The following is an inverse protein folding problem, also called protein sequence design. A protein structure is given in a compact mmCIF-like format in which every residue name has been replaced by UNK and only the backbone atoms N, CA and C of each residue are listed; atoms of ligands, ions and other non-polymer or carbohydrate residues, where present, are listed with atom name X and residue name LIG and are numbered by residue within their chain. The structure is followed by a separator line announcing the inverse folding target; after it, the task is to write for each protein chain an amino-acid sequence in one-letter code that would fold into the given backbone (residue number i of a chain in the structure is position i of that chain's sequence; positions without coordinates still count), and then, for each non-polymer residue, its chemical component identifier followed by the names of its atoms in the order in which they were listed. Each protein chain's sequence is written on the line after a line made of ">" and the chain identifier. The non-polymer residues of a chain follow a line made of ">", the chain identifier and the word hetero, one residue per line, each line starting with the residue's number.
data_IF_488895625431
#
_entry.id   IF_488895625431
#
_cell.length_a   1.000
_cell.length_b   1.000
_cell.length_c   1.000
_cell.angle_alpha   90.00
_cell.angle_beta   90.00
_cell.angle_gamma   90.00
#
_symmetry.space_group_name_H-M   'P 1'
#
loop_
_entity.id
_entity.type
_entity.pdbx_description
1 polymer ?
#
# COMPACT_ATOMS: atom_id res chain seq x y z
N UNK A 1 7.24 22.99 -14.89
CA UNK A 1 6.15 22.66 -14.63
C UNK A 1 5.88 21.88 -13.01
N UNK A 2 4.73 22.15 -12.02
CA UNK A 2 4.82 21.39 -10.90
C UNK A 2 3.33 21.09 -10.58
N UNK A 3 3.43 20.00 -10.34
CA UNK A 3 1.91 18.99 -10.02
C UNK A 3 2.17 19.01 -8.72
N UNK A 4 0.93 18.84 -8.25
CA UNK A 4 0.43 18.45 -6.27
C UNK A 4 -0.77 17.70 -6.40
N UNK A 5 -0.15 16.42 -5.94
CA UNK A 5 -2.18 15.98 -5.60
C UNK A 5 -2.08 15.64 -4.34
N UNK A 6 -2.38 16.48 -3.49
CA UNK A 6 -3.01 16.39 -2.11
C UNK A 6 -3.88 15.45 -1.57
N UNK A 7 -3.37 14.84 -0.56
CA UNK A 7 -3.76 13.69 -0.27
C UNK A 7 -4.30 13.69 1.25
N UNK A 8 -5.32 12.49 1.68
CA UNK A 8 -5.90 12.77 2.94
C UNK A 8 -5.53 11.12 3.38
N UNK A 9 -5.70 10.94 4.93
CA UNK A 9 -5.63 10.02 5.85
C UNK A 9 -5.08 10.30 7.21
N UNK A 10 -4.87 8.89 7.63
CA UNK A 10 -4.52 9.45 9.39
C UNK A 10 -3.27 9.90 9.24
N UNK A 11 -3.00 11.03 10.23
CA UNK A 11 -1.66 11.85 10.35
C UNK A 11 -0.62 10.65 10.35
N UNK A 12 -0.22 9.62 10.74
CA UNK A 12 0.56 8.72 11.03
C UNK A 12 1.10 8.17 9.82
N UNK A 13 0.22 7.60 9.28
CA UNK A 13 0.20 7.39 7.54
C UNK A 13 0.78 8.59 6.42
N UNK A 14 0.08 9.50 6.22
CA UNK A 14 1.05 10.66 6.10
C UNK A 14 2.09 10.53 5.88
N UNK A 15 2.28 10.95 7.49
CA UNK A 15 4.10 11.19 7.83
C UNK A 15 5.01 10.02 7.90
N UNK A 16 4.39 9.25 8.05
CA UNK A 16 4.72 7.70 7.54
C UNK A 16 5.30 7.65 5.60
N UNK A 17 4.32 7.59 5.15
CA UNK A 17 4.29 8.08 3.50
C UNK A 17 5.30 9.32 3.11
N UNK A 18 5.42 10.12 4.08
CA UNK A 18 6.80 10.85 4.08
C UNK A 18 8.05 11.03 4.24
N UNK A 19 8.47 9.85 5.26
CA UNK A 19 9.64 9.44 5.50
C UNK A 19 10.22 8.28 4.87
N UNK A 20 8.98 7.92 3.79
CA UNK A 20 9.06 6.64 3.25
C UNK A 20 9.48 7.27 1.72
N UNK A 21 8.85 8.40 1.20
CA UNK A 21 9.40 8.86 -0.05
C UNK A 21 9.54 10.08 0.15
N UNK A 22 10.48 10.66 0.62
CA UNK A 22 11.74 12.05 0.49
C UNK A 22 11.88 12.38 -0.58
N UNK A 23 12.01 13.87 -0.55
CA UNK A 23 12.60 14.25 -1.79
C UNK A 23 14.42 13.56 -2.41
N UNK A 24 14.44 13.08 -3.77
CA UNK A 24 15.63 12.21 -4.53
C UNK A 24 15.30 10.83 -3.83
N UNK A 25 14.82 10.31 -3.15
CA UNK A 25 14.66 8.84 -2.45
C UNK A 25 14.18 8.30 -3.93
N UNK A 26 13.09 8.69 -4.29
CA UNK A 26 12.52 7.71 -5.71
C UNK A 26 12.89 9.04 -7.03
N UNK A 27 13.09 8.16 -7.93
CA UNK A 27 13.22 8.84 -8.95
C UNK A 27 11.47 9.40 -9.60
N UNK A 28 11.25 10.24 -9.82
CA UNK A 28 9.77 10.84 -10.28
C UNK A 28 8.43 11.32 -9.27
N UNK A 29 8.60 10.60 -8.16
CA UNK A 29 7.41 10.69 -7.37
C UNK A 29 8.22 11.20 -6.05
N UNK A 30 7.68 12.19 -5.05
CA UNK A 30 8.26 12.35 -3.81
C UNK A 30 6.62 12.87 -3.12
N UNK A 31 6.91 12.80 -1.44
CA UNK A 31 5.74 13.28 -0.78
C UNK A 31 6.26 14.09 0.18
N UNK A 32 5.64 15.62 0.03
CA UNK A 32 5.53 16.54 0.97
C UNK A 32 5.08 16.82 1.71
N UNK A 33 5.54 16.85 3.14
CA UNK A 33 4.36 17.05 4.48
C UNK A 33 4.57 18.75 4.76
N UNK A 34 3.50 19.49 5.26
CA UNK A 34 3.76 20.35 6.42
C UNK A 34 3.72 19.89 7.53
N UNK A 35 3.56 18.60 7.93
CA UNK A 35 3.77 18.42 9.15
C UNK A 35 5.01 17.97 9.56
N UNK A 36 5.40 19.32 10.54
CA UNK A 36 6.58 18.58 11.57
C UNK A 36 6.24 17.61 12.66
N UNK A 37 7.48 17.33 12.87
CA UNK A 37 7.56 16.54 13.63
C UNK A 37 7.17 16.46 15.34
N UNK A 38 6.27 17.64 15.39
CA UNK A 38 5.93 17.64 16.62
C UNK A 38 5.11 17.16 17.05
N UNK A 39 5.20 16.16 18.23
CA UNK A 39 4.28 15.52 19.38
C UNK A 39 3.05 16.61 19.06
N UNK A 40 2.06 16.09 18.37
CA UNK A 40 1.00 16.42 17.60
C UNK A 40 0.12 15.48 19.13
N UNK A 41 -0.18 15.99 20.14
CA UNK A 41 -1.71 15.93 20.55
C UNK A 41 -2.92 15.27 19.76
N UNK A 42 -3.25 14.02 20.21
CA UNK A 42 -4.51 13.31 19.42
C UNK A 42 -5.77 14.38 19.18
N UNK A 43 -5.83 15.60 19.94
CA UNK A 43 -6.82 16.14 19.88
C UNK A 43 -6.37 17.40 19.28
N UNK A 44 -5.77 17.91 18.96
CA UNK A 44 -5.54 19.31 18.56
C UNK A 44 -6.37 19.72 17.21
N UNK A 45 -7.10 19.92 17.02
CA UNK A 45 -7.90 20.70 16.53
C UNK A 45 -7.44 21.92 15.09
N UNK A 46 -6.26 20.79 14.02
CA UNK A 46 -5.82 21.96 13.31
C UNK A 46 -6.90 23.00 12.72
N UNK A 47 -6.24 24.27 13.21
CA UNK A 47 -7.15 25.28 13.44
C UNK A 47 -7.22 26.37 11.43
N UNK A 48 -5.69 25.68 11.39
CA UNK A 48 -5.12 26.31 9.88
C UNK A 48 -4.58 25.45 8.47
N UNK A 49 -5.75 24.92 8.19
CA UNK A 49 -5.49 23.59 7.29
C UNK A 49 -4.79 24.03 5.98
N UNK A 50 -4.40 25.30 6.11
CA UNK A 50 -3.61 25.62 5.07
C UNK A 50 -2.28 25.44 4.38
N UNK A 51 -1.43 25.75 5.87
CA UNK A 51 -0.10 25.60 6.27
C UNK A 51 0.29 23.51 6.23
N UNK A 52 -0.17 22.86 6.37
CA UNK A 52 0.09 21.75 6.83
C UNK A 52 -0.52 20.19 5.84
N UNK A 53 -0.44 20.74 4.51
CA UNK A 53 -1.06 19.82 3.32
C UNK A 53 0.04 18.93 2.99
N UNK A 54 -0.47 17.88 2.90
CA UNK A 54 0.43 16.61 2.49
C UNK A 54 0.16 16.20 0.84
N UNK A 55 1.38 16.43 -0.01
CA UNK A 55 0.89 16.35 -1.31
C UNK A 55 1.65 15.45 -1.90
N UNK A 56 1.85 14.77 -2.78
CA UNK A 56 3.05 13.97 -3.89
C UNK A 56 2.83 14.78 -4.94
N UNK A 57 4.24 14.78 -5.49
CA UNK A 57 4.78 15.55 -6.91
C UNK A 57 5.87 15.26 -7.44
N UNK A 58 6.41 15.38 -8.27
CA UNK A 58 7.60 14.97 -9.41
C UNK A 58 6.81 14.26 -10.61
N UNK A 59 7.87 14.11 -11.70
CA UNK A 59 7.48 13.86 -13.09
C UNK A 59 6.69 12.55 -13.36
N UNK A 60 6.33 11.97 -12.10
CA UNK A 60 5.51 10.44 -12.10
C UNK A 60 4.02 10.98 -12.03
N UNK A 61 3.91 12.47 -11.74
CA UNK A 61 2.66 13.19 -11.44
C UNK A 61 2.13 13.74 -13.07
N UNK A 62 2.79 13.48 -14.32
CA UNK A 62 2.61 13.99 -15.05
C UNK A 62 1.01 13.26 -15.96
N UNK A 63 1.36 12.06 -15.82
CA UNK A 63 -0.22 11.82 -16.97
C UNK A 63 -1.62 12.12 -16.37
N UNK A 64 -1.68 12.82 -15.22
CA UNK A 64 -2.58 13.44 -14.99
C UNK A 64 -3.03 14.77 -15.51
N UNK A 65 -1.87 15.42 -16.09
CA UNK A 65 -2.21 16.45 -17.29
C UNK A 65 -3.04 15.85 -18.61
N UNK A 66 -2.40 14.89 -18.79
CA UNK A 66 -3.39 14.04 -20.09
C UNK A 66 -5.03 14.01 -19.65
N UNK A 67 -5.35 13.84 -18.87
CA UNK A 67 -6.83 13.19 -18.26
C UNK A 67 -7.94 14.66 -18.57
N UNK A 68 -8.55 14.82 -19.52
CA UNK A 68 -10.07 15.34 -20.38
C UNK A 68 -11.15 15.52 -19.20
N UNK A 69 -11.38 14.88 -18.10
CA UNK A 69 -12.22 14.68 -17.38
C UNK A 69 -12.10 14.68 -15.87
N UNK A 70 -12.28 15.03 -14.68
CA UNK A 70 -12.31 15.13 -13.78
C UNK A 70 -12.69 13.96 -12.77
N UNK A 71 -13.51 12.52 -13.83
CA UNK A 71 -13.76 11.58 -13.06
C UNK A 71 -12.34 10.47 -13.29
N UNK A 72 -11.86 10.59 -14.50
CA UNK A 72 -10.69 10.08 -15.23
C UNK A 72 -9.36 10.10 -14.17
N UNK A 73 -9.52 11.79 -14.01
CA UNK A 73 -8.31 12.63 -13.55
C UNK A 73 -7.71 11.79 -11.81
N UNK A 74 -9.23 11.49 -10.82
CA UNK A 74 -9.57 10.87 -10.13
C UNK A 74 -9.32 9.64 -9.98
N UNK A 75 -9.32 8.67 -10.71
CA UNK A 75 -8.78 7.29 -11.05
C UNK A 75 -7.31 7.25 -11.75
N UNK A 76 -6.67 8.59 -12.35
CA UNK A 76 -4.78 8.53 -12.91
C UNK A 76 -4.62 8.97 -11.39
N UNK A 77 -4.90 9.35 -10.51
CA UNK A 77 -4.96 10.25 -9.62
C UNK A 77 -3.95 8.92 -8.27
N UNK A 78 -4.90 7.96 -8.41
CA UNK A 78 -5.20 6.83 -7.09
C UNK A 78 -4.33 5.83 -8.23
N UNK A 79 -3.89 5.42 -9.24
CA UNK A 79 -3.05 4.88 -10.15
C UNK A 79 -1.23 5.48 -9.91
N UNK A 80 -0.93 6.68 -9.49
CA UNK A 80 0.02 7.25 -8.84
C UNK A 80 0.04 6.90 -8.22
N UNK A 81 -0.83 6.96 -6.63
CA UNK A 81 -0.64 6.64 -5.56
C UNK A 81 -0.18 5.11 -5.34
N UNK A 82 -0.88 4.25 -5.96
CA UNK A 82 -0.90 2.75 -5.80
C UNK A 82 0.59 2.31 -5.52
N UNK A 83 1.33 2.22 -6.34
CA UNK A 83 2.63 2.40 -5.76
C UNK A 83 3.35 2.44 -4.52
N UNK A 84 2.68 3.74 -4.24
CA UNK A 84 3.41 4.38 -2.81
C UNK A 84 2.74 3.68 -1.87
N UNK A 85 1.45 3.61 -1.40
CA UNK A 85 0.13 2.79 -0.59
C UNK A 85 1.11 1.63 -0.52
N UNK A 86 0.49 0.94 -1.80
CA UNK A 86 1.18 -0.92 -1.78
C UNK A 86 2.41 -1.17 -0.83
N UNK A 87 3.97 0.07 -1.57
CA UNK A 87 4.77 -0.18 -0.50
C UNK A 87 4.87 -0.07 0.47
N UNK A 88 3.84 1.32 1.04
CA UNK A 88 3.82 1.47 2.21
C UNK A 88 3.15 0.58 3.39
N UNK A 89 2.24 -0.32 2.89
CA UNK A 89 1.31 -1.60 3.06
C UNK A 89 2.62 -2.53 3.51
N UNK A 90 2.91 -2.95 2.47
CA UNK A 90 3.97 -4.24 2.71
C UNK A 90 5.53 -3.85 3.70
N UNK A 91 5.38 -2.65 3.98
CA UNK A 91 6.63 -2.05 4.87
C UNK A 91 5.99 -2.37 6.08
N UNK A 92 4.67 -1.77 6.18
CA UNK A 92 3.65 -1.81 7.93
C UNK A 92 2.36 -2.31 7.44
N UNK A 93 2.05 -3.44 7.92
CA UNK A 93 0.56 -3.82 8.06
C UNK A 93 -0.48 -2.92 8.32
N UNK A 94 -0.44 -2.06 9.31
CA UNK A 94 -1.31 -1.01 10.17
C UNK A 94 -1.21 0.27 9.13
N UNK A 95 -0.08 0.13 8.29
CA UNK A 95 -0.35 1.73 6.99
C UNK A 95 -1.79 1.58 6.41
N UNK A 96 -2.59 2.65 6.59
CA UNK A 96 -3.45 2.86 5.91
C UNK A 96 -3.60 3.95 4.71
N UNK A 97 -4.32 3.31 3.37
CA UNK A 97 -3.64 3.66 2.28
C UNK A 97 -4.22 5.55 2.41
N UNK A 98 -3.97 6.21 1.81
CA UNK A 98 -3.53 7.55 1.87
C UNK A 98 -4.30 7.93 0.69
N UNK A 99 -5.74 8.61 0.58
CA UNK A 99 -6.47 9.05 -0.93
C UNK A 99 -6.14 10.29 -1.64
N UNK A 100 -6.25 10.38 -2.92
CA UNK A 100 -6.35 11.71 -3.51
C UNK A 100 -7.41 12.37 -3.50
N UNK A 101 -7.45 13.37 -3.05
CA UNK A 101 -8.65 14.69 -2.78
C UNK A 101 -8.60 16.09 -3.65
N UNK A 102 -7.47 15.99 -4.34
CA UNK A 102 -6.84 17.10 -5.21
C UNK A 102 -5.92 17.61 -5.93
N UNK A 103 -5.82 18.28 -7.10
CA UNK A 103 -4.39 17.72 -7.81
C UNK A 103 -4.62 19.50 -7.87
N UNK A 104 -3.63 19.91 -7.83
CA UNK A 104 -2.63 20.89 -8.40
C UNK A 104 -1.61 21.45 -9.28
N UNK A 105 -1.73 22.12 -10.53
CA UNK A 105 -0.99 22.33 -11.68
C UNK A 105 -0.59 23.64 -11.83
N UNK A 106 0.68 23.85 -11.96
CA UNK A 106 1.47 25.49 -12.48
C UNK A 106 2.32 24.93 -13.73
N UNK A 107 1.81 26.05 -14.90
CA UNK A 107 2.83 26.50 -15.90
C UNK A 107 2.80 27.70 -15.84
N UNK A 108 4.19 27.94 -16.88
CA UNK A 108 4.68 29.21 -16.88
C UNK A 108 3.22 30.37 -17.54
N UNK A 109 2.23 29.54 -18.25
CA UNK A 109 1.28 30.82 -18.67
C UNK A 109 -0.07 30.27 -17.51
N UNK A 110 0.22 30.41 -16.53
CA UNK A 110 -1.16 30.04 -15.56
C UNK A 110 -1.30 28.72 -15.02
N UNK A 111 -1.55 28.43 -14.15
CA UNK A 111 -2.45 27.26 -13.17
C UNK A 111 -3.59 26.65 -12.99
N UNK A 112 -4.05 25.39 -12.76
CA UNK A 112 -5.34 24.84 -12.14
C UNK A 112 -5.44 23.94 -11.15
N UNK A 113 -6.74 23.45 -10.78
CA UNK A 113 -6.95 23.23 -9.91
C UNK A 113 -8.27 22.07 -10.48
N UNK A 114 -7.77 20.60 -9.91
CA UNK A 114 -9.37 20.06 -9.55
C UNK A 114 -9.35 19.56 -8.34
N UNK A 115 -10.51 18.99 -8.03
CA UNK A 115 -11.36 18.01 -6.67
C UNK A 115 -11.67 16.80 -7.29
N UNK A 116 -11.21 15.75 -6.34
CA UNK A 116 -11.37 14.30 -6.67
C UNK A 116 -12.86 14.25 -5.72
N UNK A 117 -13.16 14.64 -5.02
CA UNK A 117 -14.83 14.21 -4.55
C UNK A 117 -14.32 13.07 -3.34
N UNK A 118 -13.71 12.28 -2.79
CA UNK A 118 -13.28 11.90 -1.34
C UNK A 118 -13.12 12.31 -0.44
N UNK A 119 -13.49 11.59 0.89
CA UNK A 119 -12.99 11.99 2.26
C UNK A 119 -12.58 10.81 2.91
N UNK A 120 -11.35 11.33 3.76
CA UNK A 120 -11.64 9.78 4.35
C UNK A 120 -12.24 9.67 6.01
N UNK A 121 -12.75 8.60 6.25
CA UNK A 121 -13.52 8.47 7.68
C UNK A 121 -11.65 8.07 8.37
N UNK A 122 -10.84 8.78 8.98
CA UNK A 122 -9.92 8.09 10.09
C UNK A 122 -9.82 7.63 11.48
N UNK A 123 -10.07 6.25 11.51
CA UNK A 123 -9.94 5.62 12.66
C UNK A 123 -8.46 5.86 13.85
N UNK A 124 -8.77 6.27 14.83
CA UNK A 124 -7.50 6.17 15.38
C UNK A 124 -6.76 4.80 15.73
N UNK A 125 -5.38 5.06 15.74
CA UNK A 125 -4.46 3.93 15.48
C UNK A 125 -3.44 4.15 16.72
N UNK A 126 -2.56 2.64 16.74
CA UNK A 126 -1.85 2.89 17.40
C UNK A 126 0.05 3.19 16.66
N UNK A 127 0.55 3.90 16.90
CA UNK A 127 1.54 4.69 15.97
C UNK A 127 2.67 3.31 15.21
N UNK A 128 2.62 4.08 13.94
CA UNK A 128 3.69 2.95 13.19
C UNK A 128 5.30 3.41 12.93
N UNK A 129 6.03 2.04 13.29
CA UNK A 129 7.23 2.13 13.21
C UNK A 129 8.00 2.31 11.97
N UNK A 130 8.30 3.04 11.47
CA UNK A 130 9.54 2.48 10.17
C UNK A 130 11.18 2.43 10.40
N UNK A 131 11.86 1.19 10.43
CA UNK A 131 12.88 1.00 10.73
C UNK A 131 13.77 1.62 9.91
N UNK A 132 14.91 1.91 10.66
CA UNK A 132 16.19 2.30 9.75
C UNK A 132 17.36 1.24 9.62
N UNK A 133 16.77 0.54 8.28
CA UNK A 133 17.87 -0.78 7.56
C UNK A 133 18.43 0.02 6.44
N UNK A 134 19.59 0.02 6.61
CA UNK A 134 20.43 0.80 5.65
C UNK A 134 20.58 0.36 4.31
N UNK A 135 19.91 -0.58 3.93
CA UNK A 135 18.94 -1.39 2.40
C UNK A 135 17.64 -0.43 2.03
N UNK A 136 17.03 -0.29 2.65
CA UNK A 136 15.81 0.38 2.82
C UNK A 136 15.25 0.97 2.01
N UNK A 137 16.54 2.04 1.39
CA UNK A 137 15.95 2.77 0.14
C UNK A 137 16.09 2.31 -0.89
N UNK A 138 17.49 0.87 -1.47
CA UNK A 138 17.50 0.46 -2.66
C UNK A 138 16.30 -0.69 -2.59
N UNK A 139 16.05 -1.30 -1.78
CA UNK A 139 15.06 -1.75 -1.22
C UNK A 139 13.40 -1.51 -1.92
N UNK A 140 13.25 -0.31 -1.14
CA UNK A 140 11.94 0.36 -1.95
C UNK A 140 11.58 1.26 -3.43
N UNK A 141 13.44 1.63 -3.62
CA UNK A 141 13.37 1.32 -5.47
C UNK A 141 13.18 0.52 -5.68
N UNK A 142 13.78 -0.20 -5.74
CA UNK A 142 12.95 -1.58 -6.69
C UNK A 142 11.58 -2.08 -6.71
N UNK A 143 11.05 -1.87 -5.23
CA UNK A 143 10.06 -3.29 -5.29
C UNK A 143 8.92 -1.80 -5.96
N UNK A 144 8.83 0.05 -5.47
CA UNK A 144 8.23 0.82 -6.28
C UNK A 144 8.25 0.49 -7.77
N UNK A 145 9.49 0.95 -7.93
CA UNK A 145 9.63 0.63 -9.66
C UNK A 145 9.07 -0.65 -10.48
N UNK A 146 8.99 -2.12 -9.55
CA UNK A 146 8.64 -3.06 -10.53
C UNK A 146 6.72 -2.53 -9.96
N UNK A 147 6.35 -2.05 -9.14
CA UNK A 147 4.79 -1.77 -9.24
C UNK A 147 4.01 -0.61 -10.20
N UNK A 148 5.63 0.07 -10.55
CA UNK A 148 5.04 1.06 -11.75
C UNK A 148 5.37 0.63 -13.10
N UNK A 149 6.36 -0.23 -12.74
CA UNK A 149 6.64 -0.79 -14.19
C UNK A 149 5.96 -2.11 -14.93
N UNK A 150 5.68 -2.92 -14.16
CA UNK A 150 5.30 -4.70 -14.43
C UNK A 150 3.69 -3.99 -13.93
N UNK A 151 2.53 -4.49 -14.97
CA UNK A 151 1.11 -4.78 -14.71
C UNK A 151 1.23 -5.46 -13.34
N UNK A 152 1.46 -6.67 -13.47
CA UNK A 152 0.67 -7.55 -12.01
C UNK A 152 1.51 -6.97 -10.92
N UNK A 153 2.70 -6.20 -10.95
CA UNK A 153 2.92 -5.72 -9.54
C UNK A 153 2.35 -4.45 -9.17
N UNK A 154 1.60 -3.86 -10.57
CA UNK A 154 0.93 -2.50 -10.31
C UNK A 154 -0.64 -3.18 -10.14
N UNK A 155 -1.15 -4.06 -10.09
CA UNK A 155 -2.41 -4.66 -10.01
C UNK A 155 -2.40 -5.61 -8.46
N UNK A 156 -0.97 -6.14 -7.80
CA UNK A 156 -0.66 -6.75 -6.68
C UNK A 156 -0.89 -5.26 -5.99
N UNK A 157 -0.16 -3.93 -6.26
CA UNK A 157 -0.08 -3.04 -5.35
C UNK A 157 -1.24 -1.90 -4.94
N UNK A 158 -2.12 -2.20 -6.13
CA UNK A 158 -3.81 -1.99 -6.08
C UNK A 158 -4.35 -2.75 -5.24
N UNK A 159 -4.50 -3.60 -5.15
CA UNK A 159 -5.25 -4.70 -4.29
C UNK A 159 -4.62 -4.67 -2.65
N UNK A 160 -3.60 -4.91 -2.57
CA UNK A 160 -2.90 -4.44 -1.11
C UNK A 160 -3.10 -2.92 -0.70
N UNK A 161 -3.23 -2.19 -1.41
CA UNK A 161 -3.89 -0.79 -0.75
C UNK A 161 -5.10 -0.48 -0.88
N UNK A 162 -6.26 -1.61 -1.69
CA UNK A 162 -7.14 -1.01 -1.58
C UNK A 162 -8.05 -1.38 -0.36
N UNK A 163 -9.48 -2.23 -0.31
CA UNK A 163 -10.59 -2.47 0.51
C UNK A 163 -10.66 -3.70 -0.29
N UNK A 164 -9.65 -5.13 -0.64
CA UNK A 164 -10.22 -5.99 -0.99
C UNK A 164 -10.68 -7.19 -0.88
N UNK A 165 -11.65 -8.09 -1.74
CA UNK A 165 -12.37 -8.89 -1.08
C UNK A 165 -11.98 -10.33 -1.23
N UNK A 166 -12.57 -11.69 -0.58
CA UNK A 166 -12.02 -12.86 -1.19
C UNK A 166 -11.38 -13.10 -2.09
N UNK A 167 -12.62 -12.49 -3.69
CA UNK A 167 -12.19 -13.02 -4.52
C UNK A 167 -10.93 -12.15 -5.59
N UNK A 168 -10.58 -10.60 -4.99
CA UNK A 168 -9.90 -9.60 -5.42
C UNK A 168 -8.38 -10.51 -4.74
N UNK A 169 -8.37 -11.17 -3.85
CA UNK A 169 -7.33 -12.04 -2.83
C UNK A 169 -6.91 -13.45 -3.81
N UNK A 170 -7.96 -14.04 -3.79
CA UNK A 170 -7.60 -14.92 -4.79
C UNK A 170 -7.17 -15.35 -6.10
N UNK A 171 -7.42 -14.52 -6.97
CA UNK A 171 -7.20 -13.92 -8.42
C UNK A 171 -6.03 -13.22 -8.22
N UNK A 172 -5.76 -12.65 -7.33
CA UNK A 172 -4.27 -11.65 -7.67
C UNK A 172 -3.14 -13.40 -7.05
N UNK A 173 -3.52 -14.08 -6.41
CA UNK A 173 -2.69 -15.26 -6.14
C UNK A 173 -2.67 -16.10 -7.07
N UNK A 174 -3.98 -16.59 -7.48
CA UNK A 174 -3.63 -17.38 -8.89
C UNK A 174 -2.47 -16.35 -9.80
N UNK A 175 -2.83 -15.01 -9.99
CA UNK A 175 -2.26 -14.85 -11.57
C UNK A 175 -0.33 -14.62 -10.72
N UNK A 176 -0.06 -14.44 -9.72
CA UNK A 176 1.15 -14.44 -9.14
C UNK A 176 1.76 -16.03 -9.42
N UNK A 177 1.00 -17.01 -9.02
CA UNK A 177 0.84 -18.74 -9.34
C UNK A 177 1.48 -18.74 -10.56
N UNK A 178 0.75 -18.14 -12.22
CA UNK A 178 0.58 -18.34 -13.20
C UNK A 178 1.94 -17.61 -13.86
N UNK A 179 2.32 -16.23 -12.94
CA UNK A 179 3.63 -15.95 -13.81
C UNK A 179 4.91 -16.38 -13.12
N UNK A 180 4.93 -17.31 -11.79
CA UNK A 180 5.48 -18.22 -11.06
C UNK A 180 6.02 -19.51 -12.02
N UNK A 181 4.82 -19.87 -13.12
CA UNK A 181 4.74 -21.37 -14.19
C UNK A 181 4.40 -22.46 -13.30
N UNK A 182 3.54 -21.83 -11.86
CA UNK A 182 2.79 -23.17 -10.93
C UNK A 182 1.46 -23.02 -11.26
N UNK A 183 0.60 -23.49 -9.80
CA UNK A 183 -0.43 -23.50 -9.82
C UNK A 183 -0.59 -22.46 -7.86
N UNK A 184 -2.16 -22.34 -7.86
CA UNK A 184 -1.98 -22.03 -6.60
C UNK A 184 -2.08 -22.96 -5.11
N UNK A 185 -2.40 -24.08 -5.48
CA UNK A 185 -2.04 -24.91 -4.87
C UNK A 185 -1.17 -25.46 -4.41
N UNK A 186 0.19 -25.38 -5.70
CA UNK A 186 1.46 -25.67 -5.60
C UNK A 186 2.58 -24.24 -5.12
N UNK A 187 1.80 -22.70 -4.96
CA UNK A 187 3.04 -22.13 -4.46
C UNK A 187 3.67 -22.68 -3.51
N UNK A 188 3.08 -23.82 -2.56
CA UNK A 188 4.10 -24.02 -1.32
C UNK A 188 5.54 -24.42 -1.96
N UNK A 189 5.93 -25.16 -3.27
CA UNK A 189 6.17 -26.21 -3.80
C UNK A 189 7.55 -24.75 -4.40
N UNK A 190 6.94 -23.90 -5.13
CA UNK A 190 8.10 -22.72 -5.01
C UNK A 190 8.43 -21.49 -4.07
N UNK A 191 8.28 -21.78 -2.61
CA UNK A 191 8.50 -21.17 -1.18
C UNK A 191 7.57 -19.66 -1.45
N UNK A 192 6.28 -20.14 -2.33
CA UNK A 192 5.50 -18.65 -1.65
C UNK A 192 4.92 -18.45 -0.72
N UNK A 193 4.25 -19.72 -0.43
CA UNK A 193 3.40 -19.88 0.89
C UNK A 193 3.97 -21.19 2.03
N UNK A 194 3.10 -20.85 3.00
CA UNK A 194 3.51 -22.29 3.63
C UNK A 194 1.90 -23.22 3.65
N UNK A 195 2.46 -24.40 3.70
CA UNK A 195 1.17 -25.58 3.30
C UNK A 195 -0.29 -24.88 4.43
N UNK A 196 -0.04 -25.20 5.77
CA UNK A 196 -0.96 -24.58 6.55
C UNK A 196 -1.78 -23.21 5.92
N UNK A 197 -1.37 -22.26 5.58
CA UNK A 197 -1.73 -20.82 5.97
C UNK A 197 -2.79 -21.10 4.71
N UNK A 198 -1.58 -21.31 3.74
CA UNK A 198 -2.73 -22.14 1.95
C UNK A 198 -3.82 -22.61 1.91
N UNK A 199 -4.02 -24.28 2.94
CA UNK A 199 -5.29 -24.19 2.76
C UNK A 199 -5.62 -23.46 3.71
N UNK A 200 -5.77 -22.82 4.89
CA UNK A 200 -6.68 -22.27 5.71
C UNK A 200 -7.20 -20.89 4.88
N UNK A 201 -5.97 -20.34 3.67
CA UNK A 201 -6.55 -19.26 3.12
C UNK A 201 -7.96 -19.57 1.83
N UNK A 202 -7.33 -20.81 1.22
CA UNK A 202 -8.48 -21.59 -0.04
C UNK A 202 -9.69 -22.09 1.04
N UNK A 203 -9.75 -22.22 2.37
CA UNK A 203 -11.10 -23.04 3.18
C UNK A 203 -12.41 -21.78 3.10
N UNK A 204 -11.29 -20.48 3.38
CA UNK A 204 -11.91 -19.25 3.65
C UNK A 204 -12.51 -18.85 2.17
N UNK A 205 -12.03 -18.53 1.43
CA UNK A 205 -12.31 -18.04 0.28
C UNK A 205 -13.12 -18.86 -1.01
N UNK A 206 -13.39 -19.72 -0.69
CA UNK A 206 -13.90 -21.24 -1.48
C UNK A 206 -15.22 -21.51 -0.08
N UNK A 207 -15.59 -20.65 1.09
CA UNK A 207 -16.66 -20.85 1.92
C UNK A 207 -17.43 -19.85 1.34
N UNK A 208 -19.03 -20.29 1.66
CA UNK A 208 -20.53 -19.77 0.91
C UNK A 208 -20.93 -18.42 1.79
N UNK A 209 -20.54 -18.59 3.29
CA UNK A 209 -20.58 -17.15 4.07
C UNK A 209 -19.67 -16.08 3.46
N UNK A 210 -18.37 -16.29 3.47
CA UNK A 210 -17.61 -15.51 3.15
C UNK A 210 -16.71 -15.63 1.52
N UNK A 211 -17.30 -16.42 1.36
CA UNK A 211 -15.75 -16.56 -0.09
C UNK A 211 -17.04 -16.22 -1.73
N UNK A 212 -15.98 -16.92 -2.74
CA UNK A 212 -16.73 -16.21 -4.06
C UNK A 212 -17.71 -17.52 -4.87
N UNK A 213 -17.57 -18.91 -4.14
CA UNK A 213 -18.72 -19.56 -4.56
C UNK A 213 -19.71 -19.91 -4.00
N UNK A 214 -21.35 -20.14 -4.46
CA UNK A 214 -22.25 -20.63 -3.68
C UNK A 214 -22.23 -22.05 -3.06
N UNK A 215 -23.09 -22.36 -2.19
CA UNK A 215 -22.87 -23.82 -1.67
C UNK A 215 -22.55 -24.80 -2.15
N UNK A 216 -21.49 -25.40 -1.49
CA UNK A 216 -20.86 -26.95 -2.11
C UNK A 216 -21.10 -27.86 -0.69
N UNK A 217 -21.69 -28.94 -1.01
CA UNK A 217 -22.19 -29.85 0.18
C UNK A 217 -21.48 -30.28 1.12
N UNK A 218 -20.24 -29.74 1.09
CA UNK A 218 -19.00 -29.28 2.00
C UNK A 218 -18.33 -28.28 3.06
N UNK A 219 -19.43 -27.19 2.56
CA UNK A 219 -20.10 -25.87 3.74
C UNK A 219 -20.45 -26.13 4.80
N UNK A 220 -21.50 -27.14 5.14
CA UNK A 220 -21.78 -27.08 6.28
C UNK A 220 -21.08 -27.79 7.39
N UNK A 221 -19.93 -28.61 7.46
CA UNK A 221 -18.87 -29.33 8.08
C UNK A 221 -18.02 -28.53 8.92
N UNK A 222 -18.08 -27.26 8.49
CA UNK A 222 -16.99 -26.63 9.31
C UNK A 222 -17.22 -25.31 10.14
N UNK A 223 -16.69 -25.74 11.28
CA UNK A 223 -16.93 -24.72 12.21
C UNK A 223 -15.98 -23.25 11.83
N UNK A 224 -17.35 -22.01 11.41
CA UNK A 224 -16.76 -20.99 10.73
C UNK A 224 -15.89 -20.37 12.23
N UNK A 225 -15.63 -20.73 12.91
CA UNK A 225 -15.18 -19.69 14.01
C UNK A 225 -13.27 -20.14 13.44
N UNK A 226 -13.38 -21.29 12.87
CA UNK A 226 -11.94 -21.90 12.58
C UNK A 226 -11.47 -21.31 11.56
N UNK A 227 -12.07 -20.48 10.56
CA UNK A 227 -11.81 -20.11 9.02
C UNK A 227 -11.27 -18.73 9.59
N UNK A 228 -9.76 -18.89 8.39
CA UNK A 228 -9.45 -17.38 8.40
C UNK A 228 -10.55 -16.15 8.44
N UNK A 229 -10.25 -14.87 8.71
CA UNK A 229 -11.05 -13.78 8.18
C UNK A 229 -10.23 -13.08 7.70
N UNK A 230 -11.04 -12.01 7.13
CA UNK A 230 -10.13 -11.19 6.12
C UNK A 230 -8.86 -10.43 6.72
N UNK A 231 -9.04 -10.09 7.33
CA UNK A 231 -8.03 -9.44 7.96
C UNK A 231 -6.77 -10.09 7.82
N UNK A 232 -6.83 -11.53 8.48
CA UNK A 232 -5.77 -12.79 8.36
C UNK A 232 -5.52 -13.25 7.08
N UNK A 233 -5.90 -12.89 5.93
CA UNK A 233 -6.17 -12.91 4.84
C UNK A 233 -5.05 -12.03 4.22
N UNK A 234 -5.40 -10.95 4.36
CA UNK A 234 -4.66 -9.60 3.97
C UNK A 234 -3.16 -9.91 4.73
N UNK A 235 -2.71 -10.24 5.58
CA UNK A 235 -1.51 -10.40 6.37
C UNK A 235 -0.88 -11.84 5.32
N UNK A 236 -1.86 -12.86 5.57
CA UNK A 236 -1.12 -13.83 4.46
C UNK A 236 -0.93 -13.88 2.94
N UNK A 237 -1.74 -12.77 2.13
CA UNK A 237 -1.18 -12.55 1.39
C UNK A 237 -0.64 -11.21 0.79
N UNK A 238 -0.48 -10.38 2.03
CA UNK A 238 1.02 -9.47 1.81
C UNK A 238 2.01 -10.02 2.09
N UNK A 239 2.00 -11.27 2.68
CA UNK A 239 3.35 -12.20 2.77
C UNK A 239 3.40 -12.66 2.05
N UNK A 240 2.97 -13.40 1.53
CA UNK A 240 3.24 -13.79 -0.38
C UNK A 240 3.53 -12.51 -1.14
N UNK A 241 3.04 -11.59 -1.12
CA UNK A 241 3.60 -10.48 -2.57
C UNK A 241 5.29 -9.97 -2.21
N UNK A 242 4.89 -9.92 -0.82
CA UNK A 242 6.38 -9.66 -0.39
C UNK A 242 7.28 -10.58 -0.77
N UNK A 243 7.19 -12.06 -0.63
CA UNK A 243 8.55 -13.11 -1.00
C UNK A 243 8.08 -12.78 -2.82
N UNK A 244 7.27 -12.53 -3.49
CA UNK A 244 7.04 -12.54 -4.54
C UNK A 244 7.90 -11.55 -5.50
N UNK A 245 7.69 -9.94 -4.49
CA UNK A 245 8.30 -9.40 -5.59
C UNK A 245 10.06 -9.32 -4.81
N UNK A 246 10.51 -9.85 -3.86
CA UNK A 246 11.81 -10.02 -3.62
C UNK A 246 12.38 -11.16 -4.40
N UNK A 247 11.95 -11.62 -5.01
CA UNK A 247 12.37 -12.93 -5.64
C UNK A 247 12.35 -11.98 -7.00
N UNK A 248 11.63 -11.21 -7.42
CA UNK A 248 11.76 -10.08 -8.71
C UNK A 248 13.07 -9.14 -8.60
N UNK A 249 13.05 -8.66 -7.24
CA UNK A 249 14.60 -7.94 -7.33
C UNK A 249 15.48 -8.51 -7.44
N UNK A 250 16.01 -9.75 -7.38
CA UNK A 250 17.01 -10.15 -7.55
C UNK A 250 17.97 -10.30 -5.87
N UNK A 251 19.29 -9.75 -6.84
CA UNK A 251 20.33 -9.85 -5.90
C UNK A 251 20.36 -8.19 -5.05
N UNK A 252 19.52 -7.37 -4.91
CA UNK A 252 19.49 -6.15 -4.24
C UNK A 252 18.98 -6.19 -2.95
N UNK A 253 18.44 -7.71 -2.54
CA UNK A 253 18.38 -7.97 -1.36
C UNK A 253 18.91 -8.36 -0.73
N UNK A 254 18.90 -7.83 0.91
CA UNK A 254 20.04 -8.15 2.01
C UNK A 254 19.52 -9.51 1.90
N UNK A 255 20.67 -10.47 2.06
CA UNK A 255 20.73 -12.35 2.21
C UNK A 255 20.95 -12.54 4.07
N UNK A 256 20.78 -11.04 4.64
CA UNK A 256 20.54 -10.99 6.30
C UNK A 256 18.99 -10.54 6.35
N UNK A 257 18.22 -11.86 6.97
CA UNK A 257 16.94 -11.72 6.95
C UNK A 257 17.17 -11.72 8.75
N UNK A 258 17.57 -10.15 9.12
CA UNK A 258 16.98 -9.68 11.02
C UNK A 258 15.45 -9.83 10.69
N UNK A 259 15.42 -11.11 11.79
CA UNK A 259 13.95 -10.97 12.03
C UNK A 259 12.90 -10.37 12.39
N UNK A 260 11.74 -10.23 10.99
CA UNK A 260 11.42 -9.48 11.20
C UNK A 260 10.68 -8.69 12.46
N UNK A 261 11.01 -8.19 13.43
CA UNK A 261 10.64 -7.03 14.66
C UNK A 261 9.96 -6.22 13.54
N UNK A 262 8.53 -6.10 14.13
CA UNK A 262 7.83 -4.89 13.49
C UNK A 262 8.45 -3.31 13.66
N UNK A 263 8.76 -2.94 12.51
CA UNK A 263 9.25 -1.18 11.94
C UNK A 263 8.96 -0.35 13.08
N UNK A 264 9.99 0.32 13.73
CA UNK A 264 9.28 1.12 15.14
C UNK A 264 9.86 2.87 14.48
N UNK A 265 9.26 3.31 14.47
CA UNK A 265 9.52 4.78 14.65
C UNK A 265 9.80 5.11 15.81
N UNK A 266 11.30 4.91 16.53
CA UNK A 266 11.49 5.96 17.59
C UNK A 266 10.95 7.21 17.28
N UNK A 267 10.08 7.67 18.78
CA UNK A 267 9.64 9.00 19.05
C UNK A 267 11.36 8.78 20.07
N UNK A 268 12.03 9.17 19.96
CA UNK A 268 13.22 9.24 21.25
C UNK A 268 12.74 10.02 22.59
N UNK A 269 12.27 8.98 22.96
CA UNK A 269 12.02 9.60 24.62
C UNK A 269 13.42 9.79 25.54
N UNK A 270 14.34 10.88 24.69
CA UNK A 270 15.19 11.80 24.77
C UNK A 270 14.25 13.24 25.78
N UNK A 271 13.82 13.22 26.65
CA UNK A 271 14.00 14.30 27.68
C UNK A 271 13.23 14.10 29.15
N UNK A 272 14.05 13.67 30.00
CA UNK A 272 13.83 14.16 31.39
C UNK A 272 14.46 15.07 31.25
#
# INVERSE_FOLDING_TARGET
>A
MDIKIFVEGHVDDLYALSLLFPEGAYPGLHVVTGLKGEKQRPFDRVTDASDRKTYVTGEGCLPLLATRRHDEAGWVAREILAPLNGYAVLADSNFQPVIPVSAEYRHENGGGGMTFGESVSSKPRRGITVGRHPNLAAMRNSRVELMTSKPLAAYAASVIAGQPNWADYYRLLEDIAGERGTTLDKMTDVGLAKRPALNAFKAAANNRAFGRHGASKRDTTIDQSTLMNLLEAREFVRGVVTKWLDAQCGDVMPTDRVDGGPLRFGLDDDDE
#
